data_IF_202934703345
#
_entry.id   IF_202934703345
#
_cell.length_a   1.000
_cell.length_b   1.000
_cell.length_c   1.000
_cell.angle_alpha   90.00
_cell.angle_beta   90.00
_cell.angle_gamma   90.00
#
_symmetry.space_group_name_H-M   'P 1'
#
loop_
_entity.id
_entity.type
_entity.pdbx_description
1 polymer ?
#
# COMPACT_ATOMS: atom_id res chain seq x y z
N UNK A 1 -17.81 7.42 6.06
CA UNK A 1 -17.14 7.23 6.89
C UNK A 1 -15.77 6.52 7.32
N UNK A 2 -14.74 6.92 7.52
CA UNK A 2 -13.56 6.07 7.26
C UNK A 2 -13.72 4.91 8.50
N UNK A 3 -13.34 4.16 7.26
CA UNK A 3 -13.37 2.56 8.29
C UNK A 3 -11.97 2.32 8.88
N UNK A 4 -11.14 3.04 9.34
CA UNK A 4 -9.72 3.09 9.57
C UNK A 4 -9.96 1.56 10.52
N UNK A 5 -8.76 0.33 9.77
CA UNK A 5 -9.23 -0.91 10.28
C UNK A 5 -8.81 -1.48 11.62
N UNK A 6 -7.83 -0.06 12.18
CA UNK A 6 -7.46 -0.38 13.46
C UNK A 6 -8.52 -0.43 14.84
N UNK A 7 -9.69 0.10 14.56
CA UNK A 7 -10.65 1.04 15.62
C UNK A 7 -11.54 -0.07 15.78
N UNK A 8 -11.82 -0.73 15.30
CA UNK A 8 -13.30 -1.67 15.96
C UNK A 8 -12.98 -3.34 15.55
N UNK A 9 -12.21 -3.77 14.92
CA UNK A 9 -12.24 -5.31 14.99
C UNK A 9 -10.84 -5.90 15.88
N UNK A 10 -9.90 -4.90 16.35
CA UNK A 10 -8.47 -5.24 17.18
C UNK A 10 -8.72 -5.81 18.70
N UNK A 11 -10.39 -5.19 19.23
CA UNK A 11 -10.81 -5.18 20.79
C UNK A 11 -11.27 -6.53 21.40
N UNK A 12 -11.23 -7.53 20.45
CA UNK A 12 -12.13 -9.10 21.10
C UNK A 12 -11.02 -10.59 20.24
N UNK A 13 -11.03 -9.90 18.41
CA UNK A 13 -10.81 -10.77 17.69
C UNK A 13 -9.40 -10.68 16.93
N UNK A 14 -8.11 -11.83 17.14
CA UNK A 14 -6.85 -12.30 16.62
C UNK A 14 -7.09 -12.07 14.79
N UNK A 15 -5.72 -12.28 14.50
CA UNK A 15 -5.26 -12.12 13.01
C UNK A 15 -5.42 -10.89 12.24
N UNK A 16 -5.63 -9.80 13.02
CA UNK A 16 -5.82 -8.91 12.05
C UNK A 16 -5.18 -7.46 12.67
N UNK A 17 -4.00 -7.80 13.63
CA UNK A 17 -3.06 -6.76 14.62
C UNK A 17 -1.76 -6.21 13.50
N UNK A 18 -1.84 -7.33 13.12
CA UNK A 18 -0.44 -6.90 11.76
C UNK A 18 -0.74 -5.82 10.88
N UNK A 19 -2.09 -5.76 10.44
CA UNK A 19 -2.84 -4.76 9.51
C UNK A 19 -2.87 -3.35 10.25
N UNK A 20 -2.53 -3.27 11.77
CA UNK A 20 -2.84 -2.05 12.44
C UNK A 20 -1.89 -0.84 11.60
N UNK A 21 -2.57 0.31 11.85
CA UNK A 21 -1.25 1.49 11.14
C UNK A 21 -1.34 1.77 9.54
N UNK A 22 -1.58 0.81 8.86
CA UNK A 22 -1.95 0.99 7.63
C UNK A 22 -3.80 2.16 7.35
N UNK A 23 -3.11 2.88 6.42
CA UNK A 23 -3.78 3.63 5.96
C UNK A 23 -4.95 2.87 4.87
N UNK A 24 -6.37 3.08 5.19
CA UNK A 24 -6.82 2.80 3.89
C UNK A 24 -8.03 2.24 4.15
N UNK A 25 -9.03 1.33 4.00
CA UNK A 25 -10.34 0.87 3.76
C UNK A 25 -9.83 -0.91 3.90
N UNK A 26 -11.34 -1.62 4.16
CA UNK A 26 -11.44 -2.52 4.26
C UNK A 26 -11.33 -3.11 2.45
N UNK A 27 -12.11 -2.72 1.82
CA UNK A 27 -11.55 -3.21 0.35
C UNK A 27 -10.86 -2.83 -0.07
N UNK A 28 -10.15 -1.80 0.06
CA UNK A 28 -8.61 -1.73 -0.68
C UNK A 28 -7.81 -2.27 0.26
N UNK A 29 -8.06 -3.01 1.15
CA UNK A 29 -6.87 -4.27 2.26
C UNK A 29 -7.74 -5.58 1.07
N UNK A 30 -8.45 -5.75 0.81
CA UNK A 30 -8.86 -7.02 0.51
C UNK A 30 -8.68 -6.71 -1.27
N UNK A 31 -8.47 -5.60 -2.05
CA UNK A 31 -8.25 -5.39 -3.18
C UNK A 31 -6.69 -5.38 -3.46
N UNK A 32 -5.79 -5.62 -2.85
CA UNK A 32 -4.78 -5.48 -2.21
C UNK A 32 -4.15 -6.85 -2.03
N UNK A 33 -4.94 -7.65 -0.98
CA UNK A 33 -4.56 -8.71 -0.55
C UNK A 33 -3.22 -8.16 0.85
N UNK A 34 -3.89 -7.26 1.32
CA UNK A 34 -2.91 -6.03 2.19
C UNK A 34 -2.10 -7.32 3.37
N UNK A 35 -1.16 -6.67 3.32
CA UNK A 35 -0.29 -7.84 4.77
C UNK A 35 0.75 -6.78 5.15
N UNK A 36 1.43 -7.43 5.93
CA UNK A 36 2.31 -7.00 6.99
C UNK A 36 2.93 -7.62 8.33
N UNK A 37 3.97 -7.96 8.74
CA UNK A 37 4.69 -8.92 9.51
C UNK A 37 3.63 -10.20 9.93
N UNK A 38 4.03 -11.09 8.40
CA UNK A 38 3.58 -12.40 8.42
C UNK A 38 2.05 -12.67 8.25
N UNK A 39 1.12 -11.60 8.50
CA UNK A 39 -0.51 -11.84 7.78
C UNK A 39 -0.68 -10.94 6.82
N UNK A 40 -2.11 -11.74 6.46
CA UNK A 40 -2.68 -10.76 5.13
C UNK A 40 -3.97 -10.89 5.13
N UNK A 41 -4.66 -10.11 4.79
CA UNK A 41 -6.13 -10.77 4.62
C UNK A 41 -6.86 -11.87 4.19
N UNK A 42 -6.12 -12.47 2.78
CA UNK A 42 -6.03 -13.72 2.79
C UNK A 42 -6.10 -14.86 3.90
N UNK A 43 -5.94 -14.42 4.97
CA UNK A 43 -5.72 -15.63 6.23
C UNK A 43 -7.37 -14.88 7.08
N UNK A 44 -7.65 -13.54 6.57
CA UNK A 44 -9.39 -14.03 7.75
C UNK A 44 -10.54 -13.77 6.86
N UNK A 45 -9.99 -13.65 5.13
CA UNK A 45 -11.04 -13.62 4.13
C UNK A 45 -12.11 -14.60 4.16
N UNK A 46 -13.47 -14.42 3.79
CA UNK A 46 -14.60 -15.73 3.73
C UNK A 46 -15.18 -15.45 2.51
N UNK A 47 -15.13 -14.40 2.30
CA UNK A 47 -16.16 -13.80 1.24
C UNK A 47 -16.19 -12.37 1.11
N UNK A 48 -16.24 -12.05 -0.46
CA UNK A 48 -16.67 -10.59 -0.37
C UNK A 48 -18.04 -10.40 -1.24
N UNK A 49 -18.89 -9.37 -0.85
CA UNK A 49 -20.03 -8.73 -1.81
C UNK A 49 -19.69 -7.96 -2.73
N UNK A 50 -19.83 -8.05 -4.06
CA UNK A 50 -19.24 -7.27 -5.18
C UNK A 50 -20.21 -6.87 -6.22
N UNK A 51 -19.70 -5.78 -6.42
CA UNK A 51 -20.86 -4.69 -7.81
C UNK A 51 -20.22 -5.16 -9.18
N UNK A 52 -20.36 -5.61 -10.29
CA UNK A 52 -20.01 -5.98 -11.43
C UNK A 52 -20.18 -4.83 -12.32
N UNK A 53 -19.32 -4.43 -13.21
CA UNK A 53 -19.41 -3.12 -14.03
C UNK A 53 -20.97 -2.58 -14.42
N UNK A 54 -21.72 -4.27 -14.86
CA UNK A 54 -23.00 -4.32 -14.87
C UNK A 54 -24.12 -3.69 -14.17
N UNK A 55 -23.87 -3.95 -12.62
CA UNK A 55 -24.22 -3.38 -11.65
C UNK A 55 -25.45 -4.54 -11.17
N UNK A 56 -24.35 -5.98 -11.73
CA UNK A 56 -24.65 -6.93 -10.56
C UNK A 56 -24.31 -7.55 -9.79
N UNK A 57 -24.97 -7.60 -8.47
CA UNK A 57 -24.43 -7.63 -7.38
C UNK A 57 -24.58 -9.26 -7.06
N UNK A 58 -23.16 -9.76 -6.49
CA UNK A 58 -22.75 -11.08 -6.08
C UNK A 58 -21.95 -11.28 -4.99
N UNK A 59 -21.66 -12.47 -4.59
CA UNK A 59 -20.77 -12.64 -3.27
C UNK A 59 -19.66 -13.59 -3.65
N UNK A 60 -18.82 -13.18 -3.81
CA UNK A 60 -17.32 -13.73 -4.26
C UNK A 60 -16.77 -14.95 -3.22
N UNK A 61 -16.36 -16.28 -2.83
CA UNK A 61 -15.81 -16.55 -2.20
C UNK A 61 -14.71 -16.66 -2.01
N UNK A 62 -13.76 -16.44 -1.04
CA UNK A 62 -12.20 -17.08 -1.06
C UNK A 62 -11.50 -17.07 -2.86
N UNK A 63 -12.04 -18.49 -2.84
CA UNK A 63 -11.38 -19.37 -3.38
C UNK A 63 -11.39 -19.20 -5.22
N UNK A 64 -12.25 -17.95 -5.27
CA UNK A 64 -12.21 -17.46 -6.44
C UNK A 64 -11.30 -15.99 -6.43
N UNK A 65 -10.96 -15.28 -5.45
CA UNK A 65 -10.13 -14.24 -5.18
C UNK A 65 -9.01 -14.03 -5.49
N UNK A 66 -8.44 -15.41 -6.25
CA UNK A 66 -6.80 -15.54 -6.44
C UNK A 66 -5.70 -14.13 -6.00
N UNK A 67 -6.18 -14.26 -4.43
CA UNK A 67 -5.62 -13.34 -3.37
C UNK A 67 -3.66 -13.99 -3.27
N UNK A 68 -2.92 -13.57 -3.90
CA UNK A 68 -1.83 -13.35 -3.69
C UNK A 68 -0.50 -12.36 -3.81
N UNK A 69 0.85 -12.19 -3.41
CA UNK A 69 1.30 -10.87 -2.79
C UNK A 69 1.01 -9.84 -3.77
N UNK A 70 0.04 -8.43 -2.96
CA UNK A 70 -0.26 -7.65 -3.70
C UNK A 70 -0.87 -8.15 -5.02
N UNK A 71 -2.32 -8.82 -4.68
CA UNK A 71 -2.94 -9.41 -5.98
C UNK A 71 -4.15 -9.52 -5.38
N UNK A 72 -4.81 -9.76 -6.34
CA UNK A 72 -6.58 -9.94 -6.12
C UNK A 72 -7.16 -9.89 -7.40
N UNK A 73 -8.21 -10.82 -7.89
CA UNK A 73 -9.19 -10.78 -8.96
C UNK A 73 -9.89 -9.08 -9.34
N UNK A 74 -9.75 -8.55 -7.88
CA UNK A 74 -10.84 -7.21 -8.25
C UNK A 74 -9.86 -6.27 -8.79
N UNK A 75 -8.54 -6.66 -9.09
CA UNK A 75 -7.34 -5.64 -9.47
C UNK A 75 -7.77 -5.74 -11.21
N UNK A 76 -8.36 -6.62 -11.34
CA UNK A 76 -8.19 -7.15 -13.14
C UNK A 76 -9.92 -6.96 -13.71
N UNK A 77 -10.78 -7.39 -12.50
CA UNK A 77 -12.34 -7.38 -13.23
C UNK A 77 -13.27 -6.23 -13.23
N UNK A 78 -12.82 -5.19 -12.66
CA UNK A 78 -13.55 -4.01 -12.63
C UNK A 78 -14.48 -3.83 -11.58
N UNK A 79 -14.62 -5.03 -10.61
CA UNK A 79 -15.83 -4.99 -9.52
C UNK A 79 -15.59 -4.27 -8.26
N UNK A 80 -16.82 -3.64 -8.02
CA UNK A 80 -16.34 -2.64 -6.52
C UNK A 80 -16.55 -3.59 -5.57
N UNK A 81 -15.91 -3.74 -4.77
CA UNK A 81 -15.88 -4.18 -3.23
C UNK A 81 -17.18 -3.45 -2.40
N UNK A 82 -18.26 -4.07 -1.94
CA UNK A 82 -19.22 -3.60 -1.33
C UNK A 82 -19.24 -3.72 0.21
N UNK A 83 -18.90 -5.25 0.68
CA UNK A 83 -18.67 -5.78 1.92
C UNK A 83 -17.61 -6.71 2.07
N UNK A 84 -17.30 -7.28 3.04
CA UNK A 84 -16.54 -8.23 3.51
C UNK A 84 -16.46 -9.04 4.43
N UNK A 85 -16.43 -10.46 4.18
CA UNK A 85 -17.29 -11.71 5.52
C UNK A 85 -15.52 -12.20 5.87
N UNK A 86 -15.04 -11.90 7.36
CA UNK A 86 -13.91 -12.15 7.86
C UNK A 86 -14.69 -13.13 8.35
N UNK A 87 -12.91 -14.35 8.90
CA UNK A 87 -13.22 -15.29 9.73
C UNK A 87 -12.31 -14.92 10.63
N UNK A 88 -12.50 -14.24 12.06
CA UNK A 88 -11.95 -14.25 13.03
C UNK A 88 -11.63 -14.71 14.32
N UNK A 89 -10.36 -14.82 14.99
CA UNK A 89 -10.70 -15.74 16.59
C UNK A 89 -10.79 -14.84 17.54
N UNK A 90 -11.43 -15.60 18.66
CA UNK A 90 -11.14 -15.00 19.52
C UNK A 90 -9.95 -14.62 20.40
N UNK A 91 -9.94 -13.57 21.26
CA UNK A 91 -8.75 -13.57 21.97
C UNK A 91 -9.15 -12.66 23.06
N UNK A 92 -8.32 -12.18 23.76
CA UNK A 92 -8.07 -11.42 25.05
C UNK A 92 -7.59 -10.01 24.79
N UNK A 93 -8.37 -9.01 24.90
CA UNK A 93 -8.48 -7.26 24.15
C UNK A 93 -6.37 -7.73 24.93
N UNK A 94 -6.09 -7.40 26.44
CA UNK A 94 -5.52 -6.96 26.76
C UNK A 94 -4.03 -7.53 25.79
N UNK A 95 -4.29 -9.11 25.05
CA UNK A 95 -3.15 -9.61 24.58
C UNK A 95 -3.10 -9.34 22.84
N UNK A 96 -3.94 -8.42 22.50
CA UNK A 96 -4.92 -8.10 20.93
C UNK A 96 -3.90 -6.80 21.16
N UNK A 97 -3.64 -6.09 21.79
CA UNK A 97 -3.62 -4.71 22.37
C UNK A 97 -2.16 -4.11 22.51
N UNK A 98 -1.73 -5.15 22.73
CA UNK A 98 -0.48 -5.47 23.10
C UNK A 98 0.41 -5.63 21.98
N UNK A 99 0.03 -6.60 21.37
CA UNK A 99 0.42 -6.67 20.02
C UNK A 99 0.28 -5.57 18.95
N UNK A 100 -0.97 -5.12 18.97
CA UNK A 100 -0.68 -4.01 18.08
C UNK A 100 -0.20 -3.34 18.44
N UNK A 101 0.11 -2.67 19.62
CA UNK A 101 1.03 -1.63 19.99
C UNK A 101 2.21 -1.46 19.92
N UNK A 102 2.77 -3.10 20.12
CA UNK A 102 3.99 -3.60 19.53
C UNK A 102 4.22 -3.58 17.78
N UNK A 103 3.57 -3.96 17.32
CA UNK A 103 3.93 -3.82 15.99
C UNK A 103 3.73 -2.29 15.39
N UNK A 104 2.55 -1.39 15.71
CA UNK A 104 2.66 -0.10 15.71
C UNK A 104 3.89 1.04 16.03
N UNK A 105 4.41 0.24 17.59
CA UNK A 105 6.20 0.70 17.65
C UNK A 105 6.97 0.38 16.47
N UNK A 106 6.82 -0.94 16.43
CA UNK A 106 8.04 -1.14 15.28
C UNK A 106 7.80 -0.59 14.16
N UNK A 107 6.83 -0.11 14.01
CA UNK A 107 6.54 0.28 12.20
C UNK A 107 6.87 1.98 12.06
N UNK A 108 6.63 2.50 13.57
CA UNK A 108 7.34 4.32 13.62
C UNK A 108 8.56 4.07 13.78
N UNK A 109 9.77 2.79 14.42
CA UNK A 109 10.74 2.99 14.26
C UNK A 109 11.35 3.15 13.24
N UNK A 110 10.92 2.36 12.11
CA UNK A 110 11.34 1.87 10.94
C UNK A 110 10.76 2.74 9.83
N UNK A 111 10.08 3.25 10.04
CA UNK A 111 9.00 3.79 8.67
C UNK A 111 9.37 5.37 8.98
N UNK A 112 9.29 6.07 7.75
CA UNK A 112 9.19 7.67 7.89
C UNK A 112 7.91 8.47 7.96
N UNK A 113 7.33 7.88 9.08
CA UNK A 113 6.08 8.16 9.37
C UNK A 113 5.67 9.57 9.48
N UNK A 114 6.69 10.24 9.75
CA UNK A 114 7.18 12.13 10.01
C UNK A 114 6.80 12.70 8.50
N UNK A 115 6.92 12.17 7.76
CA UNK A 115 6.99 12.88 6.50
C UNK A 115 6.06 11.94 5.23
N UNK A 116 5.55 12.81 4.43
CA UNK A 116 4.63 12.56 3.26
C UNK A 116 5.44 11.00 2.40
N UNK A 117 4.21 10.62 2.21
CA UNK A 117 4.73 9.36 1.13
C UNK A 117 3.23 8.46 0.66
N UNK A 118 3.43 7.91 -0.13
CA UNK A 118 2.62 6.69 -0.77
C UNK A 118 3.22 5.45 -0.14
N UNK A 119 3.86 5.19 0.77
CA UNK A 119 4.17 4.08 1.69
C UNK A 119 4.91 2.99 1.08
N UNK A 120 5.32 2.17 0.65
CA UNK A 120 6.24 1.67 0.65
C UNK A 120 6.41 1.72 -1.03
N UNK A 121 7.53 2.51 -1.59
CA UNK A 121 7.77 2.26 -3.01
C UNK A 121 7.82 1.13 -3.93
N UNK A 122 8.41 0.45 -3.66
CA UNK A 122 8.63 -0.47 -4.36
C UNK A 122 8.21 -2.00 -3.98
N UNK A 123 7.77 -2.72 -5.40
CA UNK A 123 7.51 -4.39 -5.00
C UNK A 123 8.52 -4.72 -4.58
N UNK A 124 8.28 -6.18 -3.82
CA UNK A 124 9.41 -6.98 -3.18
C UNK A 124 10.09 -7.64 -4.40
N UNK A 125 11.21 -8.37 -5.00
CA UNK A 125 11.18 -9.10 -5.89
C UNK A 125 11.70 -10.11 -5.60
N UNK A 126 11.62 -11.00 -6.47
CA UNK A 126 11.81 -12.45 -6.29
C UNK A 126 13.06 -12.74 -5.24
N UNK A 127 13.01 -13.40 -4.25
CA UNK A 127 14.28 -13.64 -3.52
C UNK A 127 14.87 -12.51 -2.94
N UNK A 128 14.43 -11.32 -3.09
CA UNK A 128 15.11 -10.07 -1.91
C UNK A 128 13.98 -9.34 -1.97
N UNK A 129 14.51 -8.00 -1.37
CA UNK A 129 13.48 -7.04 -0.36
C UNK A 129 14.25 -5.81 -1.07
N UNK A 130 13.61 -4.87 -1.97
CA UNK A 130 13.80 -3.60 -2.87
C UNK A 130 14.71 -3.05 -1.81
N UNK A 131 13.78 -2.54 -0.16
CA UNK A 131 14.50 -1.16 0.61
C UNK A 131 16.09 -2.10 0.45
N UNK A 132 16.58 -3.22 0.91
CA UNK A 132 17.42 -3.55 0.83
C UNK A 132 18.47 -3.57 -0.21
N UNK A 133 17.92 -4.36 -1.54
CA UNK A 133 18.98 -3.16 -2.73
C UNK A 133 19.13 -2.23 -2.75
N UNK A 134 18.18 -0.92 -2.63
CA UNK A 134 18.49 0.28 -2.61
C UNK A 134 19.46 0.91 -1.90
N UNK A 135 19.22 0.61 0.14
CA UNK A 135 20.56 0.69 0.54
C UNK A 135 21.96 0.05 0.23
N UNK A 136 21.87 -0.83 0.04
CA UNK A 136 23.25 -1.72 -1.00
C UNK A 136 23.66 -0.94 -2.36
N UNK A 137 22.95 -0.34 -2.87
CA UNK A 137 23.40 0.42 -3.63
C UNK A 137 23.94 2.09 -3.26
N UNK A 138 23.59 2.32 -2.07
CA UNK A 138 24.36 3.77 -1.41
C UNK A 138 23.18 4.49 -1.74
N UNK A 139 21.47 4.38 -2.17
CA UNK A 139 20.55 5.43 -2.41
C UNK A 139 19.91 6.19 -1.64
N UNK A 140 20.00 6.04 -0.26
CA UNK A 140 19.55 6.66 1.17
C UNK A 140 19.79 8.13 0.69
N UNK A 141 18.85 8.98 0.75
CA UNK A 141 19.34 10.55 0.68
C UNK A 141 18.96 10.53 -0.79
N UNK A 142 19.08 10.01 -1.73
CA UNK A 142 19.36 10.65 -3.20
C UNK A 142 17.82 11.51 -3.56
N UNK A 143 17.84 12.10 -4.31
CA UNK A 143 16.83 13.44 -4.47
C UNK A 143 16.46 13.71 -5.72
N UNK A 144 15.45 13.98 -6.16
CA UNK A 144 14.91 14.52 -7.36
C UNK A 144 13.92 15.79 -6.76
N UNK A 145 14.29 17.13 -7.48
CA UNK A 145 13.41 18.03 -6.32
C UNK A 145 13.53 17.83 -5.09
N UNK A 146 11.77 17.85 -4.49
CA UNK A 146 12.11 17.60 -2.98
C UNK A 146 11.31 16.01 -2.47
N UNK A 147 11.30 15.30 -3.71
CA UNK A 147 11.03 13.91 -3.55
C UNK A 147 12.63 13.15 -2.92
N UNK A 148 12.27 12.34 -1.81
CA UNK A 148 13.91 11.83 -1.51
C UNK A 148 13.59 10.19 -0.84
N UNK A 149 14.55 9.43 -1.59
CA UNK A 149 14.67 8.35 -1.33
C UNK A 149 14.97 8.28 0.34
N UNK A 150 14.01 7.97 1.45
CA UNK A 150 13.95 8.36 2.75
C UNK A 150 15.83 7.73 3.32
N UNK A 151 15.76 7.87 4.30
CA UNK A 151 17.20 8.03 4.94
C UNK A 151 17.26 7.12 5.91
N UNK A 152 15.63 6.96 6.62
CA UNK A 152 15.44 6.17 7.60
C UNK A 152 15.10 4.53 7.37
N UNK A 153 14.70 4.60 5.96
CA UNK A 153 14.15 3.42 5.08
C UNK A 153 14.21 3.32 3.61
N UNK A 154 14.98 2.43 3.31
CA UNK A 154 15.53 2.66 1.35
C UNK A 154 14.26 2.56 0.67
N UNK A 155 13.33 1.83 0.97
CA UNK A 155 12.06 1.45 0.44
C UNK A 155 10.99 2.59 0.31
N UNK A 156 11.42 3.59 0.69
CA UNK A 156 10.25 4.80 0.58
C UNK A 156 11.06 6.17 0.06
N UNK A 157 10.25 6.54 -0.39
CA UNK A 157 10.08 7.78 -1.35
C UNK A 157 9.13 8.47 -0.43
N UNK A 158 9.99 9.49 0.10
CA UNK A 158 9.48 10.58 0.98
C UNK A 158 9.34 12.29 0.45
N UNK A 159 8.26 12.66 0.34
CA UNK A 159 8.64 14.51 0.13
C UNK A 159 8.81 15.49 0.77
N UNK A 160 9.89 15.67 1.12
CA UNK A 160 10.28 16.95 1.91
C UNK A 160 10.01 17.96 1.76
N UNK A 161 9.14 18.83 1.39
CA UNK A 161 8.98 19.71 0.79
C UNK A 161 7.42 19.93 0.25
N UNK A 162 7.90 20.16 -1.52
CA UNK A 162 6.73 20.54 -2.66
C UNK A 162 6.76 19.42 -3.74
N UNK A 163 7.87 18.32 -3.51
CA UNK A 163 7.60 17.54 -4.22
C UNK A 163 6.56 17.31 -5.25
N UNK A 164 6.75 17.02 -6.40
CA UNK A 164 5.83 16.98 -7.82
C UNK A 164 5.74 15.05 -7.90
N UNK A 165 4.35 15.19 -8.56
CA UNK A 165 4.73 14.10 -8.85
C UNK A 165 5.83 13.38 -9.70
N UNK A 166 5.97 14.68 -10.65
CA UNK A 166 7.15 14.11 -11.96
C UNK A 166 8.53 13.62 -10.98
N UNK A 167 8.71 14.57 -9.92
CA UNK A 167 10.14 14.65 -9.40
C UNK A 167 10.18 13.05 -8.74
N UNK A 168 8.99 12.89 -8.22
CA UNK A 168 8.21 11.59 -7.29
C UNK A 168 9.23 10.45 -8.37
N UNK A 169 8.32 10.33 -9.93
CA UNK A 169 8.26 9.36 -10.70
C UNK A 169 10.24 9.21 -11.31
N UNK A 170 10.55 10.01 -11.60
CA UNK A 170 11.77 10.82 -12.22
C UNK A 170 13.02 10.31 -11.26
N UNK A 171 12.69 10.38 -9.98
CA UNK A 171 13.66 9.37 -8.64
C UNK A 171 13.10 8.13 -8.33
N UNK A 172 12.26 8.03 -8.59
CA UNK A 172 11.74 6.08 -9.15
C UNK A 172 12.84 5.31 -10.04
N UNK A 173 12.31 6.62 -11.09
CA UNK A 173 13.20 5.43 -12.41
C UNK A 173 14.85 5.91 -12.15
N UNK A 174 14.89 6.67 -11.92
CA UNK A 174 16.79 6.71 -11.17
C UNK A 174 16.95 5.18 -10.41
N UNK A 175 16.26 5.10 -9.43
CA UNK A 175 16.35 3.63 -8.24
C UNK A 175 16.36 2.59 -9.37
N UNK A 176 15.15 2.29 -9.84
CA UNK A 176 14.75 1.14 -10.62
C UNK A 176 16.28 1.10 -11.42
N UNK A 177 16.99 2.11 -12.29
CA UNK A 177 18.13 1.78 -13.26
C UNK A 177 19.48 1.55 -12.43
N UNK A 178 19.43 2.31 -11.27
CA UNK A 178 20.85 2.08 -10.52
C UNK A 178 21.03 0.37 -9.98
N UNK A 179 19.78 0.30 -9.60
CA UNK A 179 19.75 -1.08 -8.88
C UNK A 179 19.37 -2.68 -10.04
N UNK A 180 18.99 -1.92 -10.91
CA UNK A 180 19.43 -2.94 -12.17
C UNK A 180 20.67 -2.95 -12.45
N UNK A 181 21.16 -1.80 -12.73
CA UNK A 181 22.87 -1.61 -13.30
C UNK A 181 24.03 -2.27 -12.20
N UNK A 182 23.33 -2.01 -10.42
CA UNK A 182 24.90 -2.64 -9.60
C UNK A 182 24.01 -4.07 -9.50
N UNK A 183 23.18 -4.86 -9.46
CA UNK A 183 22.55 -6.06 -8.50
C UNK A 183 21.73 -7.27 -9.76
N UNK A 184 21.49 -6.24 -10.88
CA UNK A 184 20.81 -7.15 -11.96
C UNK A 184 19.18 -7.40 -11.37
N UNK A 185 18.19 -6.68 -10.21
CA UNK A 185 17.58 -6.79 -10.24
C UNK A 185 16.54 -5.58 -11.01
N UNK A 186 15.26 -6.08 -11.06
CA UNK A 186 14.40 -5.51 -11.62
C UNK A 186 13.23 -5.02 -10.68
N UNK A 187 13.36 -3.49 -10.50
CA UNK A 187 12.05 -3.25 -9.19
C UNK A 187 11.20 -3.07 -10.11
N UNK A 188 9.78 -2.90 -9.52
CA UNK A 188 8.61 -2.35 -9.89
C UNK A 188 7.99 -1.58 -9.01
N UNK A 189 7.05 -0.09 -9.43
CA UNK A 189 6.40 0.57 -8.65
C UNK A 189 5.19 -0.17 -7.59
N UNK A 190 4.82 -0.28 -6.37
CA UNK A 190 3.74 -0.21 -6.06
C UNK A 190 2.61 0.81 -5.67
N UNK A 191 2.79 1.66 -5.91
CA UNK A 191 1.77 2.77 -5.66
C UNK A 191 1.30 2.87 -7.69
N UNK A 192 0.00 3.25 -7.76
CA UNK A 192 -0.70 3.38 -8.98
C UNK A 192 -0.59 4.66 -9.68
N UNK A 193 -0.39 5.00 -10.39
CA UNK A 193 -0.61 6.46 -10.61
C UNK A 193 -1.46 6.79 -11.51
N UNK A 194 -2.50 7.95 -11.38
CA UNK A 194 -3.84 8.26 -11.35
C UNK A 194 -3.73 9.66 -11.82
N UNK A 195 -4.12 9.98 -13.05
CA UNK A 195 -4.15 10.80 -14.14
C UNK A 195 -2.91 10.96 -15.36
N UNK A 196 -2.74 12.09 -15.01
CA UNK A 196 -1.72 12.26 -16.25
C UNK A 196 -0.67 13.67 -15.60
N UNK A 197 0.98 12.53 -15.41
CA UNK A 197 1.80 12.98 -15.03
C UNK A 197 2.15 14.11 -15.41
N UNK A 198 2.11 14.53 -17.25
CA UNK A 198 2.77 15.42 -17.29
C UNK A 198 1.92 16.69 -17.24
N UNK A 199 1.05 16.79 -16.89
CA UNK A 199 0.00 17.75 -16.51
C UNK A 199 0.16 18.13 -15.09
N UNK A 200 0.08 19.94 -15.15
CA UNK A 200 0.67 20.17 -13.75
C UNK A 200 -0.60 20.43 -12.58
N UNK A 201 -0.22 19.82 -11.45
CA UNK A 201 -1.19 19.60 -10.31
C UNK A 201 -2.48 20.54 -10.07
N UNK A 202 -2.73 21.56 -10.69
CA UNK A 202 -3.81 22.47 -10.34
C UNK A 202 -3.28 23.74 -11.69
N UNK A 203 -4.03 23.13 -12.51
CA UNK A 203 -5.06 24.12 -13.43
C UNK A 203 -6.13 23.75 -12.58
N UNK A 204 -6.89 24.76 -12.46
CA UNK A 204 -8.60 25.13 -12.30
C UNK A 204 -9.13 24.10 -14.08
N UNK A 205 -10.07 23.23 -14.02
CA UNK A 205 -10.64 22.91 -15.44
C UNK A 205 -11.37 24.66 -15.55
N UNK A 206 -10.61 24.88 -16.57
CA UNK A 206 -11.24 26.26 -17.22
C UNK A 206 -13.07 25.33 -18.02
N UNK A 207 -13.92 25.92 -16.73
CA UNK A 207 -15.33 25.60 -17.14
C UNK A 207 -15.42 26.26 -18.54
N UNK A 208 -15.64 25.74 -19.66
CA UNK A 208 -16.12 25.74 -20.61
C UNK A 208 -17.41 26.96 -21.10
N UNK A 209 -17.02 28.13 -20.74
CA UNK A 209 -18.37 28.79 -21.00
C UNK A 209 -18.43 29.28 -22.59
N UNK A 210 -19.78 27.94 -22.78
CA UNK A 210 -19.86 28.02 -24.19
C UNK A 210 -20.80 29.43 -24.37
N UNK A 211 -20.10 30.45 -25.33
CA UNK A 211 -21.35 31.48 -25.71
C UNK A 211 -22.27 30.74 -26.61
#
# INVERSE_FOLDING_TARGET
RDLRMSRGLGDVYKRQECLAGIPGTVGGALYMNAGAYGGEMADVIVSARCMAPDGTISVVPKAEMELGYRKSIFRQDGRIILGVTLQLQKGSYGAIKEEMDSLLGKRRAKQPLELPSAGSTFQRPVGNYASFLIDQCGLKGASVGDAQVSVKHAGFVVNTGKATCRDVLELCDFVKQTVLEKTGYQLELEPVIVGDPAKPANMPEQEAVEK
#
